data_IF_908636481449
#
_entry.id   IF_908636481449
#
_cell.length_a   1.000
_cell.length_b   1.000
_cell.length_c   1.000
_cell.angle_alpha   90.00
_cell.angle_beta   90.00
_cell.angle_gamma   90.00
#
_symmetry.space_group_name_H-M   'P 1'
#
loop_
_entity.id
_entity.type
_entity.pdbx_description
1 polymer ?
#
# COMPACT_ATOMS: atom_id res chain seq x y z
N UNK A 1 41.25 -15.81 -11.91
CA UNK A 1 40.12 -16.24 -10.93
C UNK A 1 40.29 -15.93 -9.57
N UNK A 2 39.32 -14.80 -9.55
CA UNK A 2 39.57 -12.93 -8.56
C UNK A 2 38.08 -13.18 -8.00
N UNK A 3 38.05 -13.51 -6.69
CA UNK A 3 37.01 -13.38 -6.08
C UNK A 3 36.56 -12.53 -4.93
N UNK A 4 35.34 -12.07 -4.64
CA UNK A 4 34.45 -10.90 -3.70
C UNK A 4 35.30 -9.71 -3.18
N UNK A 5 34.44 -8.79 -3.35
CA UNK A 5 34.10 -8.07 -2.24
C UNK A 5 32.03 -7.90 -2.08
N UNK A 6 31.67 -8.64 -1.61
CA UNK A 6 30.38 -8.16 -0.84
C UNK A 6 30.16 -7.11 -0.41
N UNK A 7 29.86 -5.92 -0.91
CA UNK A 7 29.43 -4.74 0.36
C UNK A 7 28.25 -5.10 0.96
N UNK A 8 28.43 -5.10 2.77
CA UNK A 8 27.37 -5.32 3.42
C UNK A 8 25.82 -4.70 2.89
N UNK A 9 25.33 -5.58 2.74
CA UNK A 9 23.73 -5.24 2.13
C UNK A 9 23.56 -3.80 3.74
N UNK A 10 23.29 -3.37 3.68
CA UNK A 10 23.02 -2.56 4.78
C UNK A 10 20.97 -2.86 4.79
N UNK A 11 20.86 -3.64 5.46
CA UNK A 11 18.98 -4.17 5.38
C UNK A 11 18.37 -2.70 5.81
N UNK A 12 17.74 -2.19 5.69
CA UNK A 12 16.99 -0.88 5.54
C UNK A 12 16.46 -1.47 6.72
N UNK A 13 15.97 -0.64 7.54
CA UNK A 13 14.84 -1.36 9.08
C UNK A 13 13.50 -1.47 8.72
N UNK A 14 13.14 -2.71 8.33
CA UNK A 14 11.91 -3.11 8.15
C UNK A 14 10.83 -2.83 8.96
N UNK A 15 10.53 -1.28 8.78
CA UNK A 15 9.11 -0.75 9.12
C UNK A 15 8.49 -1.52 9.00
N UNK A 16 7.86 -2.79 8.96
CA UNK A 16 7.11 -3.70 8.85
C UNK A 16 6.00 -3.28 8.23
N UNK A 17 5.78 -3.39 7.22
CA UNK A 17 4.58 -3.00 5.99
C UNK A 17 3.61 -4.40 6.18
N UNK A 18 2.09 -4.29 6.49
CA UNK A 18 1.22 -5.31 6.42
C UNK A 18 0.56 -5.36 5.45
N UNK A 19 0.31 -6.54 4.84
CA UNK A 19 -1.01 -6.58 3.76
C UNK A 19 -2.12 -6.82 3.88
N UNK A 20 -3.13 -6.03 3.54
CA UNK A 20 -4.30 -5.91 4.10
C UNK A 20 -5.11 -6.90 3.21
N UNK A 21 -5.54 -8.40 3.65
CA UNK A 21 -6.22 -8.83 2.68
C UNK A 21 -7.40 -9.01 2.80
N UNK A 22 -8.29 -8.20 3.80
CA UNK A 22 -9.45 -7.92 3.83
C UNK A 22 -9.87 -6.42 4.35
N UNK A 23 -9.69 -5.74 2.78
CA UNK A 23 -10.61 -4.70 2.80
C UNK A 23 -11.40 -3.93 4.02
N UNK A 24 -12.28 -4.63 4.23
CA UNK A 24 -13.45 -4.17 5.38
C UNK A 24 -12.81 -3.95 6.37
N UNK A 25 -11.74 -4.48 7.13
CA UNK A 25 -11.03 -4.05 7.93
C UNK A 25 -11.07 -2.60 8.32
N UNK A 26 -10.65 -2.15 6.95
CA UNK A 26 -10.00 -0.67 6.89
C UNK A 26 -11.18 0.16 7.73
N UNK A 27 -10.83 1.27 8.23
CA UNK A 27 -11.57 2.54 8.51
C UNK A 27 -11.57 3.92 7.77
N UNK A 28 -12.44 4.22 7.24
CA UNK A 28 -12.19 5.88 6.45
C UNK A 28 -11.24 6.88 7.83
N UNK A 29 -10.23 7.52 6.84
CA UNK A 29 -8.96 7.98 7.71
C UNK A 29 -8.24 6.99 7.97
N UNK A 30 -7.98 5.87 7.97
CA UNK A 30 -6.72 4.75 8.00
C UNK A 30 -5.43 5.78 6.80
N UNK A 31 -4.48 5.77 6.96
CA UNK A 31 -3.38 6.17 6.16
C UNK A 31 -3.19 4.74 5.61
N UNK A 32 -2.89 3.90 4.33
CA UNK A 32 -2.54 3.62 3.66
C UNK A 32 -1.90 3.17 2.43
N UNK A 33 -0.99 2.22 1.87
CA UNK A 33 -0.35 2.65 0.29
C UNK A 33 -0.77 1.38 -0.61
N UNK A 34 -1.29 1.46 -1.54
CA UNK A 34 -1.79 0.96 -2.58
C UNK A 34 -1.16 0.37 -3.86
N UNK A 35 -0.41 -0.83 -3.99
CA UNK A 35 0.30 -1.05 -4.85
C UNK A 35 -0.74 -1.91 -6.04
N UNK A 36 -0.78 -0.45 -7.20
CA UNK A 36 -1.25 -1.14 -8.56
C UNK A 36 -0.24 -2.69 -9.22
N UNK A 37 -1.51 -3.32 -10.28
CA UNK A 37 -0.70 -4.02 -10.58
C UNK A 37 0.68 -4.01 -11.52
N UNK A 38 0.62 -2.62 -12.53
CA UNK A 38 1.83 -1.89 -12.89
C UNK A 38 2.95 -1.73 -12.33
N UNK A 39 2.82 -1.89 -10.80
CA UNK A 39 3.87 -1.30 -9.97
C UNK A 39 4.33 0.10 -9.67
N UNK A 40 2.80 1.17 -9.87
CA UNK A 40 2.81 2.14 -9.15
C UNK A 40 2.22 2.37 -8.18
N UNK A 41 2.92 3.28 -7.16
CA UNK A 41 2.31 3.15 -5.43
C UNK A 41 1.69 4.50 -5.19
N UNK A 42 0.49 4.71 -4.23
CA UNK A 42 -0.46 5.17 -4.02
C UNK A 42 -0.58 5.19 -2.97
N UNK A 43 -0.12 6.49 -2.45
CA UNK A 43 0.10 6.61 -0.40
C UNK A 43 -1.36 7.22 0.35
N UNK A 44 -1.99 7.67 0.96
CA UNK A 44 -3.07 8.52 1.19
C UNK A 44 -4.58 7.74 2.72
N UNK A 45 -4.70 8.88 2.53
CA UNK A 45 -5.84 8.56 3.29
C UNK A 45 -7.16 7.88 2.39
N UNK A 46 -7.55 6.87 3.45
CA UNK A 46 -8.61 6.43 3.04
C UNK A 46 -10.48 7.47 3.22
N UNK A 47 -10.94 7.79 1.88
CA UNK A 47 -12.21 8.51 2.24
C UNK A 47 -13.64 7.62 2.00
N UNK A 48 -13.46 6.60 1.53
CA UNK A 48 -14.82 5.69 1.33
C UNK A 48 -14.11 4.51 1.19
N UNK A 49 -15.33 3.18 1.73
CA UNK A 49 -14.65 2.08 1.31
C UNK A 49 -16.44 1.03 0.97
N UNK A 50 -16.42 0.57 -0.18
CA UNK A 50 -17.96 -0.29 -0.50
C UNK A 50 -18.28 -1.33 0.75
N UNK A 51 -18.95 -1.56 1.22
CA UNK A 51 -19.59 -2.45 2.39
C UNK A 51 -18.60 -4.06 2.06
N UNK A 52 -18.90 -4.56 0.88
CA UNK A 52 -18.26 -5.97 0.61
C UNK A 52 -16.59 -5.84 0.27
N UNK A 53 -15.89 -4.66 0.49
CA UNK A 53 -14.88 -4.18 0.54
C UNK A 53 -14.50 -4.31 -0.96
N UNK A 54 -14.90 -4.67 -2.17
CA UNK A 54 -14.32 -4.20 -2.93
C UNK A 54 -13.80 -2.58 -4.00
N UNK A 55 -14.42 -2.14 -3.51
CA UNK A 55 -14.07 -0.77 -3.95
C UNK A 55 -13.26 -0.01 -2.83
N UNK A 56 -12.20 0.83 -2.93
CA UNK A 56 -11.64 1.60 -1.99
C UNK A 56 -11.28 3.46 -2.82
N UNK A 57 -11.44 3.94 -2.22
CA UNK A 57 -11.55 5.39 -2.23
C UNK A 57 -9.98 5.92 -1.52
N UNK A 58 -9.06 6.45 -2.08
CA UNK A 58 -7.72 7.03 -1.96
C UNK A 58 -8.21 8.58 -1.78
N UNK A 59 -7.75 9.39 -0.97
CA UNK A 59 -7.25 10.39 -1.28
C UNK A 59 -5.86 10.86 -1.25
N UNK A 60 -5.41 11.14 -2.26
CA UNK A 60 -3.77 10.74 -1.94
C UNK A 60 -2.89 12.23 -1.78
N UNK A 61 -1.62 12.00 -0.85
CA UNK A 61 -1.11 12.72 -0.69
C UNK A 61 -0.41 13.62 -1.51
N UNK A 62 0.44 15.39 -1.22
CA UNK A 62 0.87 15.99 -2.39
C UNK A 62 0.04 16.18 -3.16
N UNK A 63 -1.42 16.61 -3.12
CA UNK A 63 -2.63 17.36 -3.80
C UNK A 63 -2.97 15.66 -4.92
N UNK A 64 -2.47 14.86 -4.95
CA UNK A 64 -2.87 13.73 -5.66
C UNK A 64 -4.17 13.59 -6.30
N UNK A 65 -5.44 14.20 -5.34
CA UNK A 65 -6.99 14.30 -5.41
C UNK A 65 -7.32 13.10 -5.18
N UNK A 66 -8.52 12.39 -5.19
CA UNK A 66 -9.05 11.04 -4.84
C UNK A 66 -8.85 10.07 -5.82
N UNK A 67 -8.63 9.00 -5.73
CA UNK A 67 -8.82 8.14 -6.90
C UNK A 67 -9.20 6.72 -5.87
N UNK A 68 -9.77 6.30 -7.22
CA UNK A 68 -10.55 4.53 -6.91
C UNK A 68 -9.74 3.71 -7.10
N UNK A 69 -10.18 2.71 -5.99
CA UNK A 69 -8.96 1.38 -6.79
C UNK A 69 -9.86 -0.04 -6.39
N UNK A 70 -10.00 -1.06 -6.62
CA UNK A 70 -10.72 -2.36 -7.27
C UNK A 70 -9.73 -3.13 -6.41
N UNK A 71 -10.24 -4.19 -5.53
CA UNK A 71 -9.61 -5.35 -5.35
C UNK A 71 -9.46 -6.69 -6.46
N UNK A 72 -10.72 -6.74 -7.27
CA UNK A 72 -10.85 -7.46 -8.43
C UNK A 72 -9.71 -7.19 -9.33
N UNK A 73 -9.00 -5.73 -9.45
CA UNK A 73 -8.06 -5.47 -10.27
C UNK A 73 -6.07 -6.08 -10.03
N UNK A 74 -6.27 -6.78 -8.83
CA UNK A 74 -5.18 -7.11 -8.10
C UNK A 74 -4.28 -6.08 -7.11
N UNK A 75 -5.33 -5.06 -6.81
CA UNK A 75 -4.64 -3.99 -6.26
C UNK A 75 -4.18 -4.61 -4.77
N UNK A 76 -3.01 -4.18 -4.09
CA UNK A 76 -2.46 -4.85 -3.17
C UNK A 76 -2.72 -3.27 -2.23
N UNK A 77 -3.44 -3.41 -1.24
CA UNK A 77 -3.49 -2.57 -0.10
C UNK A 77 -2.15 -3.30 1.21
N UNK A 78 -1.71 -1.93 1.76
CA UNK A 78 -0.59 -1.88 2.99
C UNK A 78 -0.53 -1.08 4.00
N UNK A 79 -0.77 -1.20 5.11
CA UNK A 79 -0.74 -0.61 6.35
C UNK A 79 0.54 -0.35 7.05
N UNK A 80 1.33 0.45 7.68
CA UNK A 80 2.52 0.66 8.81
C UNK A 80 2.19 -0.13 9.67
N UNK A 81 2.62 -1.28 10.56
CA UNK A 81 3.02 -2.70 11.49
C UNK A 81 3.06 -1.68 12.67
N UNK A 82 2.59 -1.52 13.75
CA UNK A 82 2.64 -0.90 14.83
C UNK A 82 3.86 -0.91 15.42
#
# INVERSE_FOLDING_TARGET
MTAAVMAPSTSAPSTGAEVVADWTTLTRGDFVTVLESYGYHHSGWIDDLTKDGGILWLVRTYGGGRRMFCRENGDVVMVEAP
#
